data_IF_819529490980
#
_entry.id   IF_819529490980
#
_cell.length_a   1.000
_cell.length_b   1.000
_cell.length_c   1.000
_cell.angle_alpha   90.00
_cell.angle_beta   90.00
_cell.angle_gamma   90.00
#
_symmetry.space_group_name_H-M   'P 1'
#
loop_
_entity.id
_entity.type
_entity.pdbx_description
1 polymer ?
#
# COMPACT_ATOMS: atom_id res chain seq x y z
N UNK A 1 -39.59 -35.06 -43.60
CA UNK A 1 -38.48 -34.11 -43.71
C UNK A 1 -38.30 -33.01 -43.89
N UNK A 2 -38.50 -32.91 -42.23
CA UNK A 2 -38.22 -31.45 -41.49
C UNK A 2 -37.24 -31.31 -40.48
N UNK A 3 -37.31 -32.70 -39.77
CA UNK A 3 -36.05 -32.76 -38.45
C UNK A 3 -35.05 -32.57 -38.77
N UNK A 4 -34.37 -33.06 -39.42
CA UNK A 4 -32.91 -32.22 -40.01
C UNK A 4 -32.92 -31.14 -40.58
N UNK A 5 -33.56 -30.79 -41.19
CA UNK A 5 -33.55 -28.74 -41.59
C UNK A 5 -33.92 -28.52 -39.92
N UNK A 6 -34.17 -28.79 -39.25
CA UNK A 6 -34.65 -28.62 -37.68
C UNK A 6 -33.44 -28.51 -36.61
N UNK A 7 -32.69 -29.91 -36.54
CA UNK A 7 -31.72 -30.37 -36.04
C UNK A 7 -30.50 -29.58 -36.61
N UNK A 8 -30.40 -28.83 -37.56
CA UNK A 8 -29.13 -28.29 -38.37
C UNK A 8 -29.38 -27.04 -37.60
N UNK A 9 -30.53 -26.08 -37.61
CA UNK A 9 -30.63 -24.83 -37.07
C UNK A 9 -30.48 -24.61 -35.75
N UNK A 10 -30.77 -25.98 -34.85
CA UNK A 10 -30.63 -25.90 -33.58
C UNK A 10 -29.22 -25.80 -33.13
N UNK A 11 -28.27 -27.01 -34.07
CA UNK A 11 -26.82 -27.05 -33.52
C UNK A 11 -26.32 -25.79 -33.94
N UNK A 12 -26.50 -24.92 -35.15
CA UNK A 12 -26.17 -23.33 -35.35
C UNK A 12 -26.61 -22.99 -34.23
N UNK A 13 -27.78 -22.54 -33.43
CA UNK A 13 -28.08 -21.96 -32.12
C UNK A 13 -27.43 -22.16 -31.23
N UNK A 14 -27.19 -23.13 -31.11
CA UNK A 14 -26.58 -23.72 -29.39
C UNK A 14 -24.96 -23.41 -30.10
N UNK A 15 -24.22 -23.36 -31.14
CA UNK A 15 -22.70 -22.86 -31.58
C UNK A 15 -22.81 -21.22 -31.40
N UNK A 16 -23.32 -20.54 -31.83
CA UNK A 16 -24.13 -18.78 -31.83
C UNK A 16 -23.69 -18.57 -30.33
N UNK A 17 -24.97 -19.52 -29.73
CA UNK A 17 -25.29 -19.22 -27.76
C UNK A 17 -23.84 -19.35 -27.52
N UNK A 18 -23.03 -20.18 -27.42
CA UNK A 18 -21.67 -21.14 -26.91
C UNK A 18 -20.72 -19.56 -27.26
N UNK A 19 -20.52 -19.05 -28.59
CA UNK A 19 -19.77 -17.94 -28.75
C UNK A 19 -20.24 -16.60 -28.11
N UNK A 20 -21.57 -16.91 -28.21
CA UNK A 20 -21.58 -15.36 -27.61
C UNK A 20 -22.05 -15.30 -26.34
N UNK A 21 -21.91 -16.15 -25.26
CA UNK A 21 -21.77 -16.50 -23.97
C UNK A 21 -20.12 -16.30 -23.86
N UNK A 22 -19.19 -16.81 -24.65
CA UNK A 22 -17.59 -16.52 -24.40
C UNK A 22 -17.56 -15.24 -24.69
N UNK A 23 -17.64 -14.43 -25.52
CA UNK A 23 -17.87 -13.15 -25.31
C UNK A 23 -18.75 -12.18 -24.52
N UNK A 24 -19.57 -12.40 -24.15
CA UNK A 24 -20.11 -11.80 -22.60
C UNK A 24 -18.74 -12.56 -21.46
N UNK A 25 -18.73 -13.18 -21.78
CA UNK A 25 -17.71 -13.37 -20.33
C UNK A 25 -16.48 -12.66 -20.36
N UNK A 26 -15.69 -12.33 -22.01
CA UNK A 26 -14.61 -11.76 -22.00
C UNK A 26 -14.80 -10.07 -21.36
N UNK A 27 -16.38 -9.81 -22.01
CA UNK A 27 -16.43 -8.19 -21.59
C UNK A 27 -16.38 -8.34 -20.69
N UNK A 28 -17.26 -8.91 -19.54
CA UNK A 28 -17.60 -9.19 -18.56
C UNK A 28 -16.11 -9.30 -17.30
N UNK A 29 -15.13 -9.98 -17.56
CA UNK A 29 -13.70 -9.61 -17.19
C UNK A 29 -13.23 -8.64 -17.15
N UNK A 30 -13.17 -7.92 -18.23
CA UNK A 30 -12.51 -6.48 -18.75
C UNK A 30 -13.47 -5.05 -17.89
N UNK A 31 -14.45 -5.35 -17.48
CA UNK A 31 -15.34 -4.69 -17.34
C UNK A 31 -15.16 -4.64 -15.21
N UNK A 32 -14.90 -6.13 -14.85
CA UNK A 32 -14.78 -6.41 -13.69
C UNK A 32 -13.11 -6.02 -13.40
N UNK A 33 -12.47 -5.74 -14.32
CA UNK A 33 -10.70 -5.43 -14.05
C UNK A 33 -10.89 -3.76 -13.74
N UNK A 34 -11.74 -3.23 -14.35
CA UNK A 34 -11.55 -1.56 -14.38
C UNK A 34 -13.00 -1.60 -13.17
N UNK A 35 -13.43 -1.74 -12.59
CA UNK A 35 -14.52 -1.81 -11.17
C UNK A 35 -13.44 -1.92 -10.14
N UNK A 36 -12.62 -2.98 -10.26
CA UNK A 36 -11.78 -3.51 -9.17
C UNK A 36 -10.72 -2.72 -9.14
N UNK A 37 -10.03 -1.76 -10.09
CA UNK A 37 -8.86 -0.81 -10.29
C UNK A 37 -9.78 0.70 -9.36
N UNK A 38 -10.72 1.17 -9.88
CA UNK A 38 -11.66 2.10 -9.80
C UNK A 38 -12.03 2.05 -8.00
N UNK A 39 -12.17 0.50 -7.37
CA UNK A 39 -12.05 0.79 -6.41
C UNK A 39 -11.18 0.50 -5.08
N UNK A 40 -10.27 0.11 -6.06
CA UNK A 40 -8.59 0.36 -5.33
C UNK A 40 -8.47 2.00 -5.08
N UNK A 41 -8.39 2.59 -5.93
CA UNK A 41 -8.59 3.81 -6.07
C UNK A 41 -8.88 4.53 -4.73
N UNK A 42 -10.58 4.03 -4.97
CA UNK A 42 -11.22 4.88 -3.61
C UNK A 42 -10.81 4.17 -2.65
N UNK A 43 -10.84 3.26 -2.17
CA UNK A 43 -10.10 2.88 -1.05
C UNK A 43 -9.24 3.44 -0.23
N UNK A 44 -7.99 3.63 -1.19
CA UNK A 44 -6.70 4.73 -1.14
C UNK A 44 -7.58 5.96 -0.16
N UNK A 45 -8.20 6.37 -1.72
CA UNK A 45 -9.11 7.79 -1.01
C UNK A 45 -9.44 8.14 0.16
N UNK A 46 -10.01 7.26 0.27
CA UNK A 46 -11.19 6.81 1.82
C UNK A 46 -10.62 6.54 3.10
N UNK A 47 -8.97 5.74 2.91
CA UNK A 47 -7.90 5.25 3.49
C UNK A 47 -7.00 6.37 4.03
N UNK A 48 -6.59 7.92 3.15
CA UNK A 48 -6.23 8.72 3.33
C UNK A 48 -7.04 9.80 3.86
N UNK A 49 -8.25 10.06 3.34
CA UNK A 49 -9.10 10.56 5.12
C UNK A 49 -8.94 10.63 5.96
N UNK A 50 -9.37 9.10 6.26
CA UNK A 50 -9.72 8.65 7.46
C UNK A 50 -8.25 8.65 8.10
N UNK A 51 -7.40 8.48 7.81
CA UNK A 51 -5.47 9.09 8.22
C UNK A 51 -5.61 10.51 8.90
N UNK A 52 -6.66 11.35 7.48
CA UNK A 52 -6.08 12.77 8.26
C UNK A 52 -7.47 13.14 9.35
N UNK A 53 -8.32 12.49 8.93
CA UNK A 53 -9.10 12.78 10.28
C UNK A 53 -9.29 12.58 11.95
N UNK A 54 -8.22 10.91 11.78
CA UNK A 54 -7.52 10.85 13.03
C UNK A 54 -6.87 11.73 13.58
N UNK A 55 -6.26 12.12 12.04
CA UNK A 55 -4.94 13.42 13.09
C UNK A 55 -6.26 14.72 13.21
N UNK A 56 -6.58 15.01 12.54
CA UNK A 56 -7.52 16.10 12.87
C UNK A 56 -8.47 16.41 14.26
N UNK A 57 -8.80 15.26 14.61
CA UNK A 57 -9.79 15.21 15.82
C UNK A 57 -9.10 14.92 16.68
N UNK A 58 -7.77 14.46 16.82
CA UNK A 58 -6.65 13.77 18.18
C UNK A 58 -6.58 15.37 18.54
N UNK A 59 -6.41 15.38 20.40
CA UNK A 59 -6.00 16.41 21.12
C UNK A 59 -4.86 16.20 21.48
N UNK A 60 -4.17 15.41 20.77
CA UNK A 60 -2.55 15.12 21.03
C UNK A 60 -1.87 15.05 19.45
N UNK A 61 -2.62 15.30 18.07
CA UNK A 61 -1.30 15.08 17.15
C UNK A 61 -0.91 16.32 17.03
N UNK A 62 -1.59 17.56 17.60
CA UNK A 62 -1.10 18.82 16.72
C UNK A 62 -0.27 19.28 18.25
N UNK A 63 0.07 18.98 18.87
CA UNK A 63 1.56 19.13 19.74
C UNK A 63 2.69 18.06 19.55
N UNK A 64 2.19 17.28 19.25
CA UNK A 64 3.32 16.34 18.55
C UNK A 64 3.98 16.63 16.86
N UNK A 65 2.64 16.93 16.52
CA UNK A 65 3.39 17.85 14.89
C UNK A 65 4.34 19.35 15.24
N UNK A 66 4.07 19.87 16.07
CA UNK A 66 4.70 21.37 16.28
C UNK A 66 6.16 21.07 17.17
N UNK A 67 6.51 19.76 17.61
CA UNK A 67 7.81 19.18 18.11
C UNK A 67 8.45 18.92 17.12
N UNK A 68 7.75 18.20 16.07
CA UNK A 68 8.31 17.82 14.58
C UNK A 68 9.23 18.78 13.98
N UNK A 69 8.03 19.76 13.81
CA UNK A 69 8.83 20.88 12.97
C UNK A 69 9.59 21.96 13.73
N UNK A 70 10.23 21.65 14.78
CA UNK A 70 10.71 22.22 15.48
C UNK A 70 12.32 21.14 15.51
N UNK A 71 12.29 20.68 15.91
CA UNK A 71 13.05 19.33 15.30
C UNK A 71 14.10 19.46 14.28
N UNK A 72 15.47 19.43 14.60
CA UNK A 72 16.58 19.54 14.01
C UNK A 72 15.98 18.18 12.69
N UNK A 73 16.52 17.35 13.50
CA UNK A 73 16.42 15.97 13.40
C UNK A 73 15.26 14.73 13.53
N UNK A 74 15.23 14.29 13.39
CA UNK A 74 14.28 12.76 13.79
C UNK A 74 14.51 12.15 15.01
N UNK A 75 15.47 11.96 15.36
CA UNK A 75 16.45 11.61 16.56
C UNK A 75 15.78 12.78 17.38
N UNK A 76 16.40 14.17 17.21
CA UNK A 76 15.68 15.25 18.32
C UNK A 76 14.47 15.73 18.34
N UNK A 77 13.12 14.90 17.61
CA UNK A 77 12.39 14.53 17.55
C UNK A 77 11.90 13.66 18.55
N UNK A 78 12.06 12.30 18.81
CA UNK A 78 11.57 11.48 19.21
C UNK A 78 12.69 11.65 20.32
N UNK A 79 13.60 12.13 20.83
CA UNK A 79 14.11 12.27 22.35
C UNK A 79 13.16 13.67 22.70
N UNK A 80 12.21 14.49 21.72
CA UNK A 80 11.33 15.05 22.73
C UNK A 80 10.42 14.82 23.10
N UNK A 81 10.05 13.90 22.36
CA UNK A 81 8.29 13.02 22.91
C UNK A 81 8.32 12.85 24.35
N UNK A 82 7.34 13.01 25.10
CA UNK A 82 6.61 11.93 26.22
C UNK A 82 6.50 10.62 26.22
N UNK A 83 6.48 9.87 27.28
CA UNK A 83 6.73 8.47 26.75
C UNK A 83 5.37 8.00 26.09
N UNK A 84 4.11 8.67 26.35
CA UNK A 84 2.68 8.52 26.00
C UNK A 84 2.51 9.00 24.49
N UNK A 85 3.72 9.90 24.12
CA UNK A 85 3.33 10.54 22.53
C UNK A 85 4.93 9.36 22.01
N UNK A 86 5.44 9.00 22.68
CA UNK A 86 6.62 8.32 21.98
C UNK A 86 5.65 6.91 21.23
N UNK A 87 4.83 6.49 21.93
CA UNK A 87 4.04 5.29 21.74
C UNK A 87 2.52 5.52 20.57
N UNK A 88 2.54 6.68 21.06
CA UNK A 88 1.43 6.99 19.65
C UNK A 88 2.17 7.22 18.32
N UNK A 89 3.30 8.08 18.25
CA UNK A 89 3.94 7.79 17.19
C UNK A 89 4.57 6.60 16.81
N UNK A 90 4.54 5.77 17.73
CA UNK A 90 5.21 4.16 17.31
C UNK A 90 4.00 3.26 16.56
N UNK A 91 2.42 3.64 17.41
CA UNK A 91 1.55 3.10 16.53
C UNK A 91 1.37 3.46 15.05
N UNK A 92 1.20 4.98 14.57
CA UNK A 92 1.15 5.07 13.71
C UNK A 92 2.05 4.95 12.44
N UNK A 93 3.19 4.85 12.85
CA UNK A 93 4.49 4.37 12.59
C UNK A 93 3.99 2.86 11.56
N UNK A 94 3.96 1.77 12.48
CA UNK A 94 3.46 0.37 12.43
C UNK A 94 1.96 0.66 11.09
N UNK A 95 1.32 1.69 11.25
CA UNK A 95 0.26 1.81 10.41
C UNK A 95 0.43 2.29 9.09
N UNK A 96 1.49 3.11 9.14
CA UNK A 96 1.67 3.33 7.90
C UNK A 96 3.12 2.39 7.09
N UNK A 97 3.35 1.72 7.94
CA UNK A 97 4.09 0.68 7.09
C UNK A 97 3.45 -0.37 6.90
N UNK A 98 2.43 -0.94 7.08
CA UNK A 98 1.22 -1.98 7.12
C UNK A 98 0.77 -1.37 5.33
N UNK A 99 0.51 0.24 5.50
CA UNK A 99 -0.36 0.55 4.26
C UNK A 99 0.96 0.48 3.24
N UNK A 100 2.18 0.82 3.13
CA UNK A 100 3.04 0.78 2.61
C UNK A 100 3.50 -0.54 2.21
N UNK A 101 3.12 -1.93 2.60
CA UNK A 101 3.36 -2.82 2.73
C UNK A 101 2.43 -3.51 1.63
N UNK A 102 0.47 -2.56 1.96
CA UNK A 102 0.16 -3.47 1.16
C UNK A 102 -0.27 -2.69 -0.07
N UNK A 103 0.10 -1.66 -0.22
CA UNK A 103 0.65 -0.96 -1.49
C UNK A 103 1.46 -1.84 -2.55
N UNK A 104 3.00 -2.49 -2.00
CA UNK A 104 3.89 -3.06 -2.11
C UNK A 104 2.96 -4.69 -2.91
N UNK A 105 2.22 -5.05 -2.36
CA UNK A 105 1.44 -6.49 -2.49
C UNK A 105 0.48 -6.10 -4.05
N UNK A 106 -0.13 -4.91 -3.96
CA UNK A 106 -0.97 -4.31 -5.19
C UNK A 106 -0.30 -4.11 -6.18
N UNK A 107 1.04 -3.64 -5.82
CA UNK A 107 1.77 -3.50 -7.24
C UNK A 107 2.61 -4.82 -7.94
N UNK A 108 2.91 -5.59 -7.18
CA UNK A 108 3.37 -6.69 -7.61
C UNK A 108 2.30 -7.67 -8.22
N UNK A 109 1.08 -7.48 -8.06
CA UNK A 109 0.09 -7.82 -8.72
C UNK A 109 -0.63 -6.96 -9.95
N UNK A 110 0.42 -6.00 -10.34
CA UNK A 110 -0.12 -5.25 -11.45
C UNK A 110 -1.57 -4.47 -11.18
N UNK A 111 -1.78 -4.66 -9.71
CA UNK A 111 -2.84 -3.60 -9.38
C UNK A 111 -2.66 -1.74 -9.31
N UNK A 112 -1.16 -2.29 -8.57
CA UNK A 112 -0.58 -0.46 -8.65
C UNK A 112 -0.04 0.12 -9.90
N UNK A 113 -0.23 0.75 -10.61
CA UNK A 113 0.48 1.57 -11.74
C UNK A 113 1.84 2.13 -11.13
N UNK A 114 2.69 2.06 -12.49
CA UNK A 114 3.90 1.83 -12.10
C UNK A 114 3.97 3.66 -11.63
N UNK A 115 3.72 3.96 -12.73
CA UNK A 115 3.38 5.71 -11.72
C UNK A 115 3.04 5.83 -10.75
N UNK A 116 2.04 5.37 -10.07
CA UNK A 116 1.81 5.99 -8.66
C UNK A 116 2.89 4.74 -7.59
N UNK A 117 3.48 4.22 -7.79
CA UNK A 117 4.24 3.53 -7.37
C UNK A 117 5.59 4.32 -6.76
N UNK A 118 5.73 5.01 -8.22
CA UNK A 118 7.59 5.20 -8.31
C UNK A 118 7.02 7.03 -8.00
N UNK A 119 5.70 7.81 -7.38
CA UNK A 119 5.36 9.05 -7.28
C UNK A 119 5.07 8.82 -5.92
N UNK A 120 4.12 8.21 -5.75
CA UNK A 120 3.71 7.78 -4.42
C UNK A 120 4.24 7.19 -3.07
N UNK A 121 4.67 6.45 -3.37
CA UNK A 121 5.41 5.20 -2.38
C UNK A 121 6.50 5.26 -1.91
N UNK A 122 7.32 5.58 -3.08
CA UNK A 122 8.89 5.96 -2.99
C UNK A 122 9.07 6.67 -1.63
N UNK A 123 8.72 7.83 -1.99
CA UNK A 123 8.98 9.63 -1.21
C UNK A 123 8.70 8.98 -0.05
N UNK A 124 7.38 8.34 0.36
CA UNK A 124 7.01 7.68 1.78
C UNK A 124 7.66 6.76 2.29
N UNK A 125 8.34 5.33 1.81
CA UNK A 125 9.68 4.83 2.04
C UNK A 125 10.59 5.38 2.72
N UNK A 126 11.32 6.40 1.98
CA UNK A 126 12.37 7.26 2.24
C UNK A 126 12.22 7.42 3.89
N UNK A 127 10.67 8.23 3.62
CA UNK A 127 10.54 9.34 5.31
C UNK A 127 10.37 8.08 6.08
N UNK A 128 9.87 7.17 5.70
CA UNK A 128 9.63 6.00 6.95
C UNK A 128 11.23 4.91 7.66
N UNK A 129 11.73 5.32 6.62
CA UNK A 129 13.35 4.63 6.76
C UNK A 129 14.46 5.28 7.83
N UNK A 130 13.84 6.93 7.23
CA UNK A 130 14.58 7.59 8.36
C UNK A 130 13.89 7.66 9.43
N UNK A 131 12.60 7.52 9.70
CA UNK A 131 11.94 7.62 11.29
C UNK A 131 12.04 6.12 11.83
N UNK A 132 12.26 5.25 10.90
CA UNK A 132 12.87 3.71 11.83
C UNK A 132 14.12 3.93 12.48
N UNK A 133 14.84 4.11 11.77
CA UNK A 133 16.26 4.28 12.85
C UNK A 133 16.37 5.21 13.91
N UNK A 134 15.08 6.34 13.73
CA UNK A 134 14.90 7.48 14.97
C UNK A 134 14.43 6.89 16.32
N UNK A 135 13.66 5.94 15.85
CA UNK A 135 12.74 4.86 16.60
C UNK A 135 14.11 3.86 17.16
N UNK A 136 14.80 3.63 16.37
CA UNK A 136 15.41 2.40 16.62
C UNK A 136 15.02 1.12 17.08
N UNK A 137 14.07 1.02 15.83
CA UNK A 137 13.74 0.15 15.96
C UNK A 137 13.95 -1.06 14.68
N UNK A 138 14.38 -2.63 15.43
CA UNK A 138 15.31 -3.59 14.84
C UNK A 138 14.52 -3.61 13.79
N UNK A 139 15.36 -3.73 12.61
CA UNK A 139 14.97 -4.50 11.43
C UNK A 139 14.60 -6.26 11.25
N UNK A 140 13.63 -6.40 11.34
CA UNK A 140 13.43 -7.77 11.14
C UNK A 140 14.14 -8.43 10.12
N UNK A 141 14.89 -9.49 9.66
CA UNK A 141 15.62 -9.37 8.16
C UNK A 141 14.51 -10.29 7.55
N UNK A 142 14.09 -11.35 8.23
CA UNK A 142 13.11 -12.65 7.91
C UNK A 142 12.03 -12.06 7.43
N UNK A 143 11.33 -10.48 7.51
CA UNK A 143 10.38 -10.20 6.76
C UNK A 143 10.94 -9.63 5.34
N UNK A 144 9.80 -10.14 4.04
CA UNK A 144 9.88 -10.05 3.10
C UNK A 144 9.88 -8.93 2.63
N UNK A 145 8.60 -8.19 3.62
CA UNK A 145 8.68 -6.41 3.58
C UNK A 145 9.91 -5.79 3.73
N UNK A 146 10.58 -5.74 4.36
CA UNK A 146 12.45 -5.28 5.08
C UNK A 146 13.15 -5.57 3.87
N UNK A 147 13.28 -6.71 3.20
CA UNK A 147 13.87 -7.19 1.89
C UNK A 147 13.66 -6.09 0.68
N UNK A 148 12.52 -5.69 0.57
CA UNK A 148 12.18 -4.89 -0.12
C UNK A 148 12.30 -3.43 0.13
N UNK A 149 11.89 -2.83 1.20
CA UNK A 149 12.09 -1.79 2.14
C UNK A 149 13.96 -1.67 1.57
N UNK A 150 14.39 -2.61 1.85
CA UNK A 150 16.39 -2.51 1.95
C UNK A 150 16.46 -2.30 0.26
N UNK A 151 16.14 -3.39 -0.21
CA UNK A 151 16.56 -2.61 -1.71
C UNK A 151 16.29 -1.42 -2.13
N UNK A 152 14.75 -0.84 -1.85
CA UNK A 152 14.43 0.69 -2.08
C UNK A 152 15.03 1.53 -1.79
N UNK A 153 15.81 1.39 0.22
CA UNK A 153 16.78 2.03 0.85
C UNK A 153 18.00 2.13 -0.43
N UNK A 154 18.76 1.03 -0.57
CA UNK A 154 20.05 0.95 -1.56
C UNK A 154 19.68 1.27 -3.28
N UNK A 155 18.50 1.06 -3.66
CA UNK A 155 18.22 2.16 -4.76
C UNK A 155 17.98 3.82 -4.38
N UNK A 156 17.51 4.09 -3.42
CA UNK A 156 17.54 5.60 -3.20
C UNK A 156 18.62 6.06 -2.57
N UNK A 157 19.98 5.20 -2.26
CA UNK A 157 21.12 6.21 -1.31
C UNK A 157 20.75 6.19 -0.07
N UNK A 158 19.81 5.33 0.85
CA UNK A 158 19.47 5.32 2.11
C UNK A 158 20.18 4.30 3.04
N UNK A 159 20.62 4.46 3.83
CA UNK A 159 21.09 3.39 4.75
C UNK A 159 20.23 2.13 4.56
N UNK A 160 20.83 0.84 4.27
CA UNK A 160 20.50 -0.50 4.48
C UNK A 160 19.54 -0.77 6.46
N UNK A 161 18.37 -0.86 6.50
CA UNK A 161 18.19 -1.55 8.02
C UNK A 161 18.95 -2.53 8.16
N UNK A 162 19.69 -1.87 9.04
CA UNK A 162 21.15 -3.21 9.76
C UNK A 162 19.91 -3.57 11.47
N UNK A 163 19.99 -4.98 10.90
CA UNK A 163 19.97 -6.08 12.18
C UNK A 163 20.82 -5.69 13.76
N UNK A 164 21.51 -5.34 13.51
CA UNK A 164 22.71 -5.63 14.66
C UNK A 164 22.97 -4.07 15.16
N UNK A 165 22.26 -3.18 14.21
CA UNK A 165 22.29 -1.89 15.30
C UNK A 165 21.13 -1.54 16.34
N UNK A 166 20.77 -2.61 16.40
CA UNK A 166 19.22 -2.57 17.86
C UNK A 166 20.31 -2.09 19.31
N UNK A 167 20.15 -1.25 19.29
CA UNK A 167 20.40 -0.57 20.30
C UNK A 167 18.68 -0.49 21.61
N UNK A 168 19.20 -1.87 22.71
CA UNK A 168 18.48 -1.95 23.94
C UNK A 168 18.34 -0.41 24.67
N UNK A 169 17.22 0.03 24.18
CA UNK A 169 16.57 1.11 24.97
C UNK A 169 15.68 0.73 25.89
#
# INVERSE_FOLDING_TARGET
MDTDRLNRWLTLGANLGVLTGIILIFIELNQNADLMRAQMVQSRADNLVSSYEIRMHSDYWPEIGVKRRAAASYEDWIDSLTPNEYERVRYLYFRELNDIRSQYYMYQEGLLPQEIWDEATRGQIVRMMRLERALKWGCNPDSEFNVVLNRIASEEGVPECDPNENGSR
#
